data_IF_260787213275
#
_entry.id   IF_260787213275
#
_cell.length_a   1.000
_cell.length_b   1.000
_cell.length_c   1.000
_cell.angle_alpha   90.00
_cell.angle_beta   90.00
_cell.angle_gamma   90.00
#
_symmetry.space_group_name_H-M   'P 1'
#
loop_
_entity.id
_entity.type
_entity.pdbx_description
1 polymer ?
#
# COMPACT_ATOMS: atom_id res chain seq x y z
N UNK A 1 -5.23 -25.30 12.34
CA UNK A 1 -5.32 -24.25 10.75
C UNK A 1 -5.84 -22.58 11.17
N UNK A 2 -6.69 -22.57 12.31
CA UNK A 2 -7.00 -21.77 12.62
C UNK A 2 -6.08 -19.91 12.91
N UNK A 3 -5.48 -20.03 13.43
CA UNK A 3 -3.85 -19.46 13.51
C UNK A 3 -3.06 -19.28 12.51
N UNK A 4 -3.13 -20.12 11.59
CA UNK A 4 -2.45 -19.93 10.33
C UNK A 4 -3.35 -18.86 9.13
N UNK A 5 -4.86 -19.18 9.06
CA UNK A 5 -5.19 -18.03 8.78
C UNK A 5 -5.41 -17.06 9.62
N UNK A 6 -5.51 -16.79 10.68
CA UNK A 6 -5.59 -15.41 11.55
C UNK A 6 -3.98 -14.61 10.75
N UNK A 7 -3.15 -15.34 10.92
CA UNK A 7 -1.57 -15.24 10.61
C UNK A 7 -1.52 -14.27 9.04
N UNK A 8 -2.14 -14.90 7.96
CA UNK A 8 -2.00 -14.64 6.59
C UNK A 8 -3.04 -13.18 6.30
N UNK A 9 -4.02 -13.36 7.54
CA UNK A 9 -4.61 -12.09 7.07
C UNK A 9 -3.86 -10.79 7.51
N UNK A 10 -3.39 -11.25 8.54
CA UNK A 10 -3.12 -9.70 9.81
C UNK A 10 -2.07 -9.57 8.38
N UNK A 11 -1.24 -10.43 8.19
CA UNK A 11 -0.03 -10.24 7.43
C UNK A 11 -0.34 -9.18 6.13
N UNK A 12 -0.99 -10.05 5.06
CA UNK A 12 -2.09 -9.38 4.39
C UNK A 12 -2.30 -7.60 4.32
N UNK A 13 -3.24 -7.45 5.15
CA UNK A 13 -3.57 -6.23 5.97
C UNK A 13 -2.46 -5.49 6.35
N UNK A 14 -1.50 -5.88 7.01
CA UNK A 14 -0.19 -5.12 7.42
C UNK A 14 1.05 -4.66 6.07
N UNK A 15 0.56 -5.31 4.96
CA UNK A 15 1.37 -4.93 3.93
C UNK A 15 0.60 -4.51 2.78
N UNK A 16 -0.63 -3.98 3.30
CA UNK A 16 -1.69 -3.03 2.13
C UNK A 16 -1.47 -1.85 2.95
N UNK A 17 -1.55 -1.60 4.37
CA UNK A 17 -1.54 -0.13 5.08
C UNK A 17 0.07 0.28 4.99
N UNK A 18 1.13 -0.76 4.68
CA UNK A 18 2.44 -0.26 4.65
C UNK A 18 2.22 0.24 3.38
N UNK A 19 1.65 0.01 2.44
CA UNK A 19 1.56 0.14 1.05
C UNK A 19 1.10 1.56 0.82
N UNK A 20 -0.04 2.04 1.62
CA UNK A 20 -0.88 3.19 1.81
C UNK A 20 0.18 3.97 2.28
N UNK A 21 0.58 3.76 3.33
CA UNK A 21 1.46 5.18 4.38
C UNK A 21 2.75 5.05 3.38
N UNK A 22 3.55 3.95 2.75
CA UNK A 22 4.37 4.51 1.57
C UNK A 22 3.91 5.45 0.67
N UNK A 23 2.97 5.43 -0.38
CA UNK A 23 2.04 6.46 -0.72
C UNK A 23 2.43 7.76 -0.15
N UNK A 24 1.70 7.99 0.33
CA UNK A 24 1.46 9.30 1.41
C UNK A 24 2.59 9.45 1.75
N UNK A 25 3.72 8.87 2.19
CA UNK A 25 5.13 9.51 2.75
C UNK A 25 6.04 9.94 1.93
N UNK A 26 5.92 9.33 0.55
CA UNK A 26 6.73 9.10 -0.71
C UNK A 26 5.83 10.58 -1.42
N UNK A 27 5.04 10.96 -1.12
CA UNK A 27 3.83 11.56 -2.07
C UNK A 27 4.30 13.51 -1.25
N UNK A 28 4.42 13.02 0.03
CA UNK A 28 4.91 14.27 0.78
C UNK A 28 6.14 14.74 0.59
N UNK A 29 7.37 13.76 0.57
CA UNK A 29 8.69 14.18 -0.16
C UNK A 29 8.37 15.17 -1.18
N UNK A 30 8.04 14.53 -2.04
CA UNK A 30 7.27 15.44 -3.55
C UNK A 30 7.38 16.71 -3.30
N UNK A 31 6.64 16.93 -2.42
CA UNK A 31 6.24 18.36 -1.95
C UNK A 31 7.47 19.18 -1.28
N UNK A 32 8.05 18.33 -0.52
CA UNK A 32 9.59 18.44 0.59
C UNK A 32 10.38 18.88 -0.28
N UNK A 33 10.59 18.13 -1.31
CA UNK A 33 12.09 18.20 -2.22
C UNK A 33 11.79 19.43 -3.29
N UNK A 34 10.42 19.90 -3.77
CA UNK A 34 10.68 21.47 -4.07
C UNK A 34 11.21 22.72 -3.63
N UNK A 35 11.50 23.42 -4.15
CA UNK A 35 12.39 25.09 -3.30
C UNK A 35 11.66 25.57 -3.70
N UNK A 36 10.46 25.52 -4.70
CA UNK A 36 9.64 26.59 -5.16
C UNK A 36 8.38 26.80 -4.62
N UNK A 37 8.46 25.94 -3.20
CA UNK A 37 7.36 26.10 -2.34
C UNK A 37 5.91 25.47 -2.41
N UNK A 38 5.56 24.05 -2.25
CA UNK A 38 4.44 23.42 -2.48
C UNK A 38 3.28 24.73 -1.59
N UNK A 39 2.48 25.35 -2.23
CA UNK A 39 1.12 25.92 -1.58
C UNK A 39 -0.13 25.20 -0.78
N UNK A 40 -0.09 24.17 -1.53
CA UNK A 40 -1.16 23.12 -1.65
C UNK A 40 -0.68 21.78 -1.25
N UNK A 41 -0.70 20.73 -0.54
CA UNK A 41 0.00 19.47 -0.04
C UNK A 41 -1.66 18.61 -0.90
N UNK A 42 -1.48 18.51 -2.10
CA UNK A 42 -2.00 17.81 -2.99
C UNK A 42 -1.72 16.37 -3.01
N UNK A 43 -2.34 15.74 -2.43
CA UNK A 43 -1.60 13.92 -2.72
C UNK A 43 -2.32 13.43 -3.62
N UNK A 44 -1.20 13.24 -5.00
CA UNK A 44 -1.64 12.71 -6.25
C UNK A 44 -2.29 11.39 -5.88
N UNK A 45 -3.26 11.14 -6.30
CA UNK A 45 -3.90 9.39 -6.69
C UNK A 45 -3.29 9.36 -7.89
N UNK A 46 -3.30 7.78 -7.00
CA UNK A 46 -2.67 6.39 -7.80
C UNK A 46 -2.52 6.85 -10.19
N UNK A 47 -3.51 7.41 -10.31
CA UNK A 47 -3.60 7.08 -11.85
C UNK A 47 -3.03 8.72 -12.19
N UNK A 48 -2.91 9.52 -11.40
CA UNK A 48 -2.22 11.10 -11.77
C UNK A 48 -0.68 10.33 -11.76
N UNK A 49 0.14 9.86 -10.64
CA UNK A 49 1.51 9.86 -10.76
C UNK A 49 1.32 7.84 -10.83
N UNK A 50 1.09 7.39 -12.43
CA UNK A 50 1.55 5.94 -13.09
C UNK A 50 3.15 5.16 -12.19
N UNK A 51 3.87 5.94 -12.48
CA UNK A 51 5.62 5.75 -11.81
C UNK A 51 5.43 5.20 -10.33
N UNK A 52 4.97 5.88 -9.64
CA UNK A 52 4.89 5.72 -8.23
C UNK A 52 3.51 4.33 -7.99
N UNK A 53 2.87 4.24 -8.58
CA UNK A 53 1.87 3.08 -8.73
C UNK A 53 2.68 2.04 -9.40
N UNK A 54 3.25 2.11 -10.10
CA UNK A 54 4.26 1.21 -10.50
C UNK A 54 5.11 0.63 -9.89
N UNK A 55 6.08 1.43 -8.84
CA UNK A 55 6.62 0.82 -7.74
C UNK A 55 5.70 0.14 -6.44
N UNK A 56 4.95 1.43 -6.06
CA UNK A 56 3.83 0.56 -4.63
C UNK A 56 2.52 -0.51 -4.77
N UNK A 57 2.31 -0.09 -6.62
CA UNK A 57 0.81 -0.86 -6.46
C UNK A 57 1.27 -2.39 -6.41
N UNK A 58 2.37 -2.86 -6.91
CA UNK A 58 2.97 -4.57 -6.86
C UNK A 58 2.83 -4.71 -5.57
N UNK A 59 3.11 -4.10 -4.42
CA UNK A 59 3.02 -4.17 -3.08
C UNK A 59 1.61 -4.40 -2.50
N UNK A 60 0.65 -3.39 -2.64
CA UNK A 60 -0.40 -3.09 -2.47
C UNK A 60 -0.99 -4.41 -3.26
N UNK A 61 -1.11 -4.69 -4.43
CA UNK A 61 -1.64 -6.05 -4.66
C UNK A 61 -1.50 -7.23 -4.11
N UNK A 62 -0.03 -7.89 -3.72
CA UNK A 62 0.55 -8.32 -3.41
C UNK A 62 -0.44 -8.91 -1.70
N UNK A 63 -0.75 -7.47 -0.83
CA UNK A 63 -0.81 -7.80 -0.03
C UNK A 63 -2.17 -7.68 0.23
N UNK A 64 -3.44 -7.39 -1.15
CA UNK A 64 -4.74 -7.95 -0.96
C UNK A 64 -4.40 -9.95 -1.91
N UNK A 65 -3.64 -10.44 -2.28
CA UNK A 65 -3.62 -11.34 -2.45
C UNK A 65 -3.32 -12.42 -1.11
N UNK A 66 -2.19 -11.90 -0.75
CA UNK A 66 -2.20 -12.48 0.84
C UNK A 66 -3.03 -12.84 2.03
N UNK A 67 -3.99 -11.54 1.81
CA UNK A 67 -5.19 -11.48 2.50
C UNK A 67 -6.27 -12.54 2.06
N UNK A 68 -6.41 -12.36 0.74
CA UNK A 68 -7.33 -13.01 0.08
C UNK A 68 -7.12 -14.44 0.32
N UNK A 69 -6.02 -15.23 0.50
CA UNK A 69 -5.25 -16.43 0.27
C UNK A 69 -5.97 -17.00 2.02
N UNK A 70 -5.31 -15.95 2.98
CA UNK A 70 -5.72 -16.57 4.22
C UNK A 70 -7.46 -16.61 4.48
N UNK A 71 -8.19 -16.16 3.90
CA UNK A 71 -9.41 -16.07 3.73
C UNK A 71 -10.08 -17.00 3.01
N UNK A 72 -9.52 -17.51 1.79
CA UNK A 72 -10.54 -18.37 1.30
C UNK A 72 -9.51 -19.53 0.70
N UNK A 73 -8.89 -19.59 0.82
CA UNK A 73 -7.43 -21.19 0.65
C UNK A 73 -7.12 -21.82 1.76
N UNK A 74 -7.17 -21.34 2.76
CA UNK A 74 -6.77 -21.84 4.56
C UNK A 74 -8.06 -22.33 5.04
N UNK A 75 -8.84 -23.26 4.58
CA UNK A 75 -9.95 -23.91 4.74
C UNK A 75 -9.32 -24.52 6.53
N UNK A 76 -9.84 -24.12 7.44
CA UNK A 76 -10.19 -24.82 8.92
C UNK A 76 -10.31 -26.06 9.07
#
# INVERSE_FOLDING_TARGET
MRILRIGLMTLGLVIIIAAIVAWYWVAAFGCGMNTTGCRDIRIPMPWEDPELFGVLGPFFGLGVVVFVLGKWVVKG
#
